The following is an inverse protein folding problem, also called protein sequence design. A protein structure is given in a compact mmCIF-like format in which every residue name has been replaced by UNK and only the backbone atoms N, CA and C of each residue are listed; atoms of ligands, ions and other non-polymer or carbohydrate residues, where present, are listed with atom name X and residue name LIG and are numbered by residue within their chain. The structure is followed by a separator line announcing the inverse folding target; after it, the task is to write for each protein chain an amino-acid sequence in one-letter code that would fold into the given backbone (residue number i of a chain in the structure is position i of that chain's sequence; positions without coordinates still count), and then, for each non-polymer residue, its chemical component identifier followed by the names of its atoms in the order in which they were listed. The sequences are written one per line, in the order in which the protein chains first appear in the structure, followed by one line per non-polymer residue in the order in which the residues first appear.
data_IF_986018121106
#
_entry.id   IF_986018121106
#
_cell.length_a   1.000
_cell.length_b   1.000
_cell.length_c   1.000
_cell.angle_alpha   90.00
_cell.angle_beta   90.00
_cell.angle_gamma   90.00
#
_symmetry.space_group_name_H-M   'P 1'
#
loop_
_entity.id
_entity.type
_entity.pdbx_description
1 polymer ?
#
# COMPACT_ATOMS: atom_id res chain seq x y z
N UNK A 1 60.88 -29.63 -27.06
CA UNK A 1 60.89 -30.89 -27.60
C UNK A 1 60.32 -31.10 -27.28
N UNK A 2 59.47 -32.37 -28.27
CA UNK A 2 58.77 -33.88 -27.39
C UNK A 2 58.43 -34.42 -26.21
N UNK A 3 57.29 -35.20 -26.32
CA UNK A 3 55.83 -35.21 -26.40
C UNK A 3 54.77 -36.17 -25.82
N UNK A 4 53.83 -36.10 -26.23
CA UNK A 4 52.29 -36.74 -25.88
C UNK A 4 52.62 -38.44 -25.61
N UNK A 5 51.90 -39.02 -24.60
CA UNK A 5 51.60 -40.22 -24.75
C UNK A 5 50.11 -40.41 -24.20
N UNK A 6 49.08 -41.03 -24.73
CA UNK A 6 47.71 -42.07 -24.95
C UNK A 6 47.24 -42.28 -23.86
N UNK A 7 45.82 -42.08 -23.61
CA UNK A 7 44.73 -42.71 -24.93
C UNK A 7 43.36 -43.12 -24.29
N UNK A 8 42.84 -43.12 -25.57
CA UNK A 8 41.62 -43.82 -25.51
C UNK A 8 40.69 -44.10 -24.74
N UNK A 9 38.96 -43.59 -24.67
CA UNK A 9 38.49 -43.81 -25.85
C UNK A 9 36.77 -43.71 -25.91
N UNK A 10 36.20 -43.46 -27.06
CA UNK A 10 34.50 -43.50 -27.41
C UNK A 10 33.70 -43.33 -26.23
N UNK A 11 32.34 -42.41 -26.10
CA UNK A 11 31.22 -42.76 -27.61
C UNK A 11 30.29 -41.44 -27.44
N UNK A 12 30.04 -40.67 -28.94
CA UNK A 12 29.46 -39.78 -28.71
C UNK A 12 28.20 -39.69 -28.69
N UNK A 13 27.66 -38.32 -28.59
CA UNK A 13 26.23 -37.61 -29.65
C UNK A 13 26.48 -36.28 -29.24
N UNK A 14 25.71 -35.84 -30.48
CA UNK A 14 26.34 -34.70 -31.12
C UNK A 14 24.32 -34.08 -30.60
N UNK A 15 24.61 -32.59 -30.01
CA UNK A 15 23.01 -32.36 -29.93
C UNK A 15 22.85 -30.61 -29.59
N UNK A 16 23.37 -30.37 -30.72
CA UNK A 16 22.41 -28.31 -30.74
C UNK A 16 21.10 -28.91 -30.81
N UNK A 17 20.56 -27.99 -29.73
CA UNK A 17 19.09 -27.53 -29.96
C UNK A 17 19.09 -26.60 -28.88
N UNK A 18 18.76 -25.25 -30.46
CA UNK A 18 17.72 -25.07 -31.34
C UNK A 18 16.39 -24.21 -30.83
N UNK A 19 16.65 -23.29 -30.10
CA UNK A 19 15.14 -22.53 -30.36
C UNK A 19 14.62 -22.18 -30.91
N UNK A 20 13.20 -23.29 -31.68
CA UNK A 20 13.04 -22.70 -32.40
C UNK A 20 11.46 -22.28 -32.11
N UNK A 21 11.27 -21.40 -33.41
CA UNK A 21 9.97 -20.38 -33.28
C UNK A 21 8.90 -21.31 -33.88
N UNK A 22 7.58 -21.50 -33.65
CA UNK A 22 5.90 -21.11 -33.97
C UNK A 22 5.83 -22.52 -34.27
N UNK A 23 4.75 -22.95 -34.42
CA UNK A 23 3.14 -22.55 -34.83
C UNK A 23 2.20 -22.99 -34.15
N UNK A 24 0.96 -22.00 -33.86
CA UNK A 24 -0.49 -22.05 -33.73
C UNK A 24 -1.11 -22.89 -33.56
N UNK A 25 -1.78 -23.23 -32.44
CA UNK A 25 -2.99 -24.10 -32.42
C UNK A 25 -3.83 -23.94 -31.30
N UNK A 26 -4.64 -23.02 -30.73
CA UNK A 26 -5.59 -22.78 -29.90
C UNK A 26 -5.55 -21.76 -28.66
N UNK A 27 -5.43 -20.41 -28.84
CA UNK A 27 -5.65 -19.54 -27.74
C UNK A 27 -7.28 -19.87 -26.95
N UNK A 28 -7.30 -20.66 -26.06
CA UNK A 28 -8.79 -20.74 -24.99
C UNK A 28 -8.12 -20.14 -23.65
N UNK A 29 -7.91 -19.06 -23.49
CA UNK A 29 -8.46 -17.69 -22.49
C UNK A 29 -8.77 -18.84 -21.41
N UNK A 30 -8.44 -19.27 -19.97
CA UNK A 30 -9.08 -19.07 -19.03
C UNK A 30 -8.25 -18.31 -17.96
N UNK A 31 -7.64 -17.26 -17.99
CA UNK A 31 -7.42 -16.21 -16.64
C UNK A 31 -9.01 -16.35 -16.45
N UNK A 32 -9.66 -16.90 -15.25
CA UNK A 32 -10.65 -16.57 -14.35
C UNK A 32 -10.42 -15.34 -13.85
N UNK A 33 -11.32 -14.36 -14.03
CA UNK A 33 -11.54 -13.96 -13.15
C UNK A 33 -11.59 -14.13 -11.48
N UNK A 34 -10.07 -13.63 -11.13
CA UNK A 34 -10.04 -13.49 -9.65
C UNK A 34 -11.01 -12.54 -8.81
N UNK A 35 -11.93 -12.66 -8.32
CA UNK A 35 -12.95 -12.55 -7.17
C UNK A 35 -11.73 -11.57 -6.49
N UNK A 36 -12.01 -10.19 -6.06
CA UNK A 36 -11.13 -9.30 -5.30
C UNK A 36 -11.60 -9.97 -3.85
N UNK A 37 -10.89 -9.74 -2.95
CA UNK A 37 -11.01 -10.55 -1.48
C UNK A 37 -11.52 -9.19 -0.63
N UNK A 38 -12.75 -9.72 -0.30
CA UNK A 38 -12.93 -9.23 1.14
C UNK A 38 -12.68 -9.15 2.29
N UNK A 39 -11.65 -8.16 3.02
CA UNK A 39 -11.36 -7.97 4.60
C UNK A 39 -12.47 -8.20 5.01
N UNK A 40 -12.05 -9.12 6.36
CA UNK A 40 -12.77 -9.38 7.33
C UNK A 40 -12.11 -8.73 8.20
N UNK A 41 -10.75 -8.67 8.52
CA UNK A 41 -9.82 -7.90 9.48
C UNK A 41 -8.44 -6.37 8.76
N UNK A 42 -8.22 -6.30 9.43
CA UNK A 42 -7.64 -4.66 8.94
C UNK A 42 -6.21 -5.29 8.01
N UNK A 43 -6.23 -5.00 6.77
CA UNK A 43 -5.25 -5.50 5.95
C UNK A 43 -4.34 -4.52 5.76
N UNK A 44 -4.00 -3.30 6.13
CA UNK A 44 -2.82 -2.41 6.23
C UNK A 44 -2.28 -2.30 7.59
N UNK A 45 -1.71 -3.30 7.71
CA UNK A 45 -0.59 -3.81 8.63
C UNK A 45 0.65 -4.17 7.96
N UNK A 46 1.89 -4.38 8.93
CA UNK A 46 3.11 -4.85 8.50
C UNK A 46 3.12 -6.08 8.08
N UNK A 47 2.05 -6.78 8.91
CA UNK A 47 1.96 -8.41 8.61
C UNK A 47 1.33 -9.07 7.77
N UNK A 48 0.27 -8.06 7.59
CA UNK A 48 -0.60 -7.82 5.86
C UNK A 48 0.33 -7.85 4.99
N UNK A 49 1.46 -7.53 4.80
CA UNK A 49 2.73 -6.92 3.44
C UNK A 49 2.15 -5.19 3.32
N UNK A 50 1.72 -4.68 4.27
CA UNK A 50 1.41 -3.33 3.55
C UNK A 50 2.66 -2.32 4.12
N UNK A 51 2.48 -1.45 3.09
CA UNK A 51 3.83 -0.88 3.33
C UNK A 51 3.14 0.98 3.09
N UNK A 52 4.03 1.63 3.58
CA UNK A 52 3.83 3.49 3.19
C UNK A 52 4.64 3.91 2.21
N UNK A 53 4.39 3.94 0.85
CA UNK A 53 5.01 4.39 0.11
C UNK A 53 5.42 6.17 0.02
N UNK A 54 4.21 6.93 0.21
CA UNK A 54 4.44 8.61 0.53
C UNK A 54 4.30 8.41 1.92
N UNK A 55 5.01 9.53 2.37
CA UNK A 55 4.60 10.26 3.58
C UNK A 55 6.24 10.17 4.47
N UNK A 56 6.24 10.64 5.08
CA UNK A 56 6.92 11.09 6.48
C UNK A 56 7.05 10.68 7.54
N UNK A 57 8.30 10.14 8.21
CA UNK A 57 7.86 9.27 9.34
C UNK A 57 9.40 9.16 9.50
N UNK A 58 9.61 9.35 11.50
CA UNK A 58 10.93 9.26 11.62
C UNK A 58 10.95 7.57 12.64
N UNK A 59 10.14 7.34 13.11
CA UNK A 59 9.77 5.95 13.22
C UNK A 59 9.07 5.06 11.57
N UNK A 60 10.28 3.85 11.40
CA UNK A 60 9.69 2.87 10.46
C UNK A 60 8.09 2.49 10.49
N UNK A 61 7.46 2.65 9.65
CA UNK A 61 6.36 1.67 9.89
C UNK A 61 5.17 2.18 10.96
N UNK A 62 5.26 3.23 11.58
CA UNK A 62 4.98 4.08 12.55
C UNK A 62 3.39 4.25 11.87
N UNK A 63 2.57 4.54 10.96
CA UNK A 63 1.11 4.58 10.41
C UNK A 63 0.78 2.59 10.66
N UNK A 64 1.51 1.70 10.43
CA UNK A 64 1.23 0.33 9.92
C UNK A 64 1.74 -0.49 11.03
N UNK A 65 2.00 -0.11 12.09
CA UNK A 65 2.53 -0.88 13.20
C UNK A 65 1.90 -1.68 14.31
N UNK A 66 0.32 -0.56 14.16
CA UNK A 66 -0.73 -0.31 15.18
C UNK A 66 -0.59 -0.32 16.79
N UNK A 67 0.92 0.32 16.92
CA UNK A 67 0.88 0.83 17.75
C UNK A 67 0.02 2.37 17.93
N UNK A 68 -0.74 2.87 19.25
CA UNK A 68 -1.59 3.68 19.01
C UNK A 68 -2.15 4.45 20.63
N UNK A 69 -0.84 4.32 21.30
CA UNK A 69 -0.12 5.02 22.47
C UNK A 69 1.33 5.84 22.86
N UNK A 70 2.08 5.03 21.69
CA UNK A 70 3.51 5.08 21.83
C UNK A 70 3.65 6.40 21.28
N UNK A 71 3.29 7.38 20.86
CA UNK A 71 3.79 8.61 19.98
C UNK A 71 4.02 9.80 21.08
N UNK A 72 4.64 10.89 20.09
CA UNK A 72 5.06 12.52 21.27
C UNK A 72 5.28 13.19 19.85
N UNK A 73 6.18 13.94 20.35
CA UNK A 73 6.04 15.50 19.22
C UNK A 73 7.38 15.26 18.18
N UNK A 74 7.74 13.85 18.45
CA UNK A 74 9.22 13.56 17.77
C UNK A 74 9.05 12.26 16.30
N UNK A 75 8.05 11.03 17.41
CA UNK A 75 8.34 9.98 17.06
C UNK A 75 6.46 9.09 16.76
N UNK A 76 6.47 8.19 16.00
CA UNK A 76 5.10 7.26 16.71
C UNK A 76 4.34 7.84 15.17
N UNK A 77 4.42 8.73 14.18
CA UNK A 77 3.36 9.04 13.69
C UNK A 77 4.01 9.02 11.96
N UNK A 78 2.66 9.31 11.15
CA UNK A 78 3.14 9.62 9.88
C UNK A 78 2.92 10.74 9.20
N UNK A 79 3.36 11.77 8.53
CA UNK A 79 2.95 13.06 8.58
C UNK A 79 3.45 13.38 6.48
N UNK A 80 2.49 13.89 6.12
CA UNK A 80 2.91 14.82 5.00
C UNK A 80 2.74 16.40 5.00
N UNK A 81 3.49 17.10 3.80
CA UNK A 81 3.47 18.51 3.70
C UNK A 81 1.90 18.75 3.55
N UNK A 82 1.36 20.02 4.11
CA UNK A 82 -0.08 20.46 3.81
C UNK A 82 0.44 21.64 2.43
N UNK A 83 -0.41 20.80 1.15
CA UNK A 83 -0.30 21.88 -0.09
C UNK A 83 0.66 20.95 -0.85
N UNK A 84 1.43 19.62 -0.51
CA UNK A 84 2.56 19.34 -0.89
C UNK A 84 2.71 17.86 -0.68
N UNK A 85 2.01 17.02 -1.38
CA UNK A 85 2.33 15.15 -1.23
C UNK A 85 1.09 15.01 -0.53
N UNK A 86 1.17 13.48 -0.11
CA UNK A 86 0.46 12.79 0.23
C UNK A 86 0.54 12.14 1.61
N UNK A 87 0.26 11.12 2.19
CA UNK A 87 0.02 9.64 2.73
C UNK A 87 -0.14 8.94 1.86
N UNK A 88 0.77 7.74 1.33
CA UNK A 88 -0.08 6.38 0.34
C UNK A 88 0.58 5.27 1.62
N UNK A 89 -0.56 4.56 1.07
CA UNK A 89 -0.48 3.21 1.52
C UNK A 89 -0.50 2.19 0.43
N UNK A 90 0.11 1.56 0.05
CA UNK A 90 -0.11 0.11 -0.53
C UNK A 90 -0.03 -1.00 0.16
N UNK A 91 -1.37 -2.05 -0.31
CA UNK A 91 -1.87 -3.32 0.02
C UNK A 91 -0.88 -4.27 -0.60
N UNK A 92 -0.43 -4.96 0.12
CA UNK A 92 -0.43 -6.42 -0.77
C UNK A 92 -0.98 -6.79 -1.98
N UNK A 93 -2.19 -6.45 -2.07
CA UNK A 93 -2.59 -7.16 -2.85
C UNK A 93 -3.97 -6.33 -3.23
N UNK A 94 -4.99 -6.30 -4.27
CA UNK A 94 -6.31 -5.71 -4.65
C UNK A 94 -7.49 -5.91 -3.48
N UNK A 95 -7.66 -5.36 -2.98
CA UNK A 95 -8.97 -5.74 -1.68
C UNK A 95 -10.56 -4.67 -1.89
N UNK A 96 -11.71 -5.88 -1.43
CA UNK A 96 -12.68 -4.66 -1.90
C UNK A 96 -12.83 -4.28 -0.78
N UNK A 97 -12.40 -3.29 -0.16
CA UNK A 97 -12.53 -1.28 1.14
C UNK A 97 -13.86 -1.47 1.26
N UNK A 98 -14.45 -0.82 2.69
CA UNK A 98 -15.38 -0.25 2.61
C UNK A 98 -15.40 0.45 3.92
N UNK A 99 -14.19 0.35 4.42
CA UNK A 99 -14.05 1.36 5.82
C UNK A 99 -12.72 1.31 5.66
N UNK A 100 -12.12 2.57 6.14
CA UNK A 100 -11.18 3.21 6.85
C UNK A 100 -11.30 3.99 8.19
N UNK A 101 -10.08 3.24 9.23
CA UNK A 101 -10.28 4.02 10.58
C UNK A 101 -8.48 4.43 10.82
N UNK A 102 -8.68 5.91 11.06
CA UNK A 102 -7.34 6.57 11.33
C UNK A 102 -7.41 7.10 12.45
N UNK A 103 -6.31 7.44 13.21
CA UNK A 103 -6.19 8.78 14.65
C UNK A 103 -5.55 9.15 13.77
N UNK A 104 -5.89 10.81 14.12
CA UNK A 104 -5.35 11.99 14.58
C UNK A 104 -4.33 12.27 15.24
N UNK A 105 -3.41 12.83 15.02
CA UNK A 105 -3.01 13.57 16.48
C UNK A 105 -3.67 14.04 17.51
N UNK A 106 -3.61 13.73 18.47
CA UNK A 106 -4.66 14.07 19.58
C UNK A 106 -4.06 14.27 21.35
N UNK A 107 -2.38 14.23 21.00
CA UNK A 107 -1.77 15.24 22.39
C UNK A 107 -2.30 16.45 23.05
N UNK A 108 -2.72 16.90 21.71
CA UNK A 108 -3.07 18.62 22.33
C UNK A 108 -4.13 18.68 21.43
N UNK A 109 -5.02 20.35 21.44
CA UNK A 109 -6.23 20.51 20.92
C UNK A 109 -6.27 20.85 19.76
N UNK A 110 -5.14 20.20 18.70
CA UNK A 110 -5.56 20.53 17.34
C UNK A 110 -6.47 19.83 16.47
N UNK A 111 -7.61 20.05 15.64
CA UNK A 111 -8.26 19.73 14.79
C UNK A 111 -7.23 20.07 13.44
N UNK A 112 -7.49 18.87 12.25
CA UNK A 112 -7.65 18.68 11.19
C UNK A 112 -8.72 18.84 10.16
N UNK A 113 -8.31 19.06 8.82
CA UNK A 113 -9.46 18.41 7.48
C UNK A 113 -8.59 17.54 6.83
N UNK A 114 -9.16 16.67 6.18
CA UNK A 114 -8.83 15.63 5.15
C UNK A 114 -9.58 15.25 3.67
N UNK A 115 -9.03 14.72 3.16
CA UNK A 115 -10.00 13.70 2.19
C UNK A 115 -9.58 12.54 1.82
N UNK A 116 -9.91 11.13 1.74
CA UNK A 116 -9.16 10.55 1.44
C UNK A 116 -10.12 9.55 0.07
N UNK A 117 -9.09 9.17 -0.72
CA UNK A 117 -8.79 8.71 -1.90
C UNK A 117 -8.18 6.89 -2.01
N UNK A 118 -9.14 6.01 -2.93
CA UNK A 118 -8.58 4.67 -3.44
C UNK A 118 -8.05 4.76 -4.85
N UNK A 119 -7.20 3.79 -5.02
CA UNK A 119 -7.06 3.55 -6.09
C UNK A 119 -6.43 2.22 -6.45
N UNK A 120 -6.61 1.45 -7.65
CA UNK A 120 -6.25 0.26 -7.84
C UNK A 120 -4.35 -0.02 -8.59
N UNK A 121 -4.04 1.47 -8.85
CA UNK A 121 -3.09 1.60 -10.20
C UNK A 121 -2.33 2.64 -9.95
N UNK A 122 -2.29 3.46 -8.48
CA UNK A 122 -2.10 5.06 -8.60
C UNK A 122 -1.86 5.81 -9.28
N UNK A 123 -2.76 5.72 -10.53
CA UNK A 123 -3.18 7.16 -11.50
C UNK A 123 -4.12 7.39 -11.19
N UNK A 124 -5.71 6.54 -11.25
CA UNK A 124 -7.13 6.86 -10.91
C UNK A 124 -7.48 6.73 -9.74
N UNK A 125 -8.04 7.81 -9.22
CA UNK A 125 -8.10 8.24 -7.54
C UNK A 125 -9.84 8.25 -7.63
N UNK A 126 -10.06 7.32 -6.52
CA UNK A 126 -11.70 7.62 -6.27
C UNK A 126 -11.99 8.24 -4.63
N UNK A 127 -12.32 9.52 -4.49
CA UNK A 127 -12.50 10.13 -3.19
C UNK A 127 -13.59 8.93 -2.78
N UNK A 128 -13.30 8.45 -1.52
CA UNK A 128 -14.06 7.76 -0.44
C UNK A 128 -14.44 8.63 0.88
N UNK A 129 -13.95 9.49 1.06
CA UNK A 129 -14.43 10.62 2.14
C UNK A 129 -13.64 12.01 1.72
N UNK A 130 -14.61 12.92 2.07
CA UNK A 130 -14.54 14.48 2.23
C UNK A 130 -14.60 14.70 3.54
N UNK A 131 -13.53 14.99 3.92
CA UNK A 131 -13.22 15.81 5.32
C UNK A 131 -12.85 17.19 5.14
N UNK A 132 -12.68 18.07 4.03
CA UNK A 132 -12.16 18.98 3.86
C UNK A 132 -13.25 20.63 4.53
N UNK A 133 -13.65 20.37 5.03
CA UNK A 133 -15.40 21.48 5.78
C UNK A 133 -15.23 20.72 7.06
N UNK A 134 -14.59 19.95 7.22
CA UNK A 134 -15.14 18.94 8.80
C UNK A 134 -13.86 19.10 9.64
N UNK A 135 -14.46 20.01 10.90
CA UNK A 135 -13.12 19.95 11.85
C UNK A 135 -12.90 18.27 12.84
N UNK A 136 -11.82 17.59 12.32
CA UNK A 136 -11.39 16.43 13.03
C UNK A 136 -11.02 16.16 14.06
N UNK A 137 -11.06 15.42 14.73
CA UNK A 137 -9.96 15.41 15.98
C UNK A 137 -9.64 14.20 16.26
N UNK A 138 -8.80 13.41 16.93
CA UNK A 138 -8.85 11.58 17.42
C UNK A 138 -9.16 10.90 16.04
N UNK A 139 -9.57 9.51 16.59
CA UNK A 139 -10.30 8.51 16.31
C UNK A 139 -10.83 9.15 15.11
N UNK A 140 -10.75 8.88 13.51
CA UNK A 140 -11.28 9.15 12.67
C UNK A 140 -12.27 7.31 12.02
N UNK A 141 -13.29 7.28 11.99
CA UNK A 141 -14.15 6.02 11.16
C UNK A 141 -14.83 6.35 10.29
N UNK A 142 -14.52 6.13 8.97
CA UNK A 142 -14.72 6.43 7.74
C UNK A 142 -15.52 5.03 6.89
N UNK A 143 -16.53 4.98 7.03
CA UNK A 143 -17.39 3.90 5.78
C UNK A 143 -17.94 4.87 4.58
N UNK A 144 -17.92 3.60 3.51
CA UNK A 144 -18.35 4.19 2.20
C UNK A 144 -18.75 2.66 1.38
N UNK A 145 -19.28 3.16 0.40
CA UNK A 145 -19.81 2.06 -0.85
C UNK A 145 -18.60 1.43 -1.20
N UNK A 146 -18.46 -0.17 -0.73
CA UNK A 146 -17.22 -0.79 -1.11
C UNK A 146 -16.45 -0.77 -2.82
N UNK A 147 -14.97 -0.12 -2.50
CA UNK A 147 -14.06 -0.33 -3.92
C UNK A 147 -13.45 -1.04 -3.93
N UNK A 148 -12.83 -1.50 -4.93
CA UNK A 148 -11.81 -1.88 -5.34
C UNK A 148 -10.05 -1.34 -4.98
N UNK A 149 -9.40 -1.35 -3.96
CA UNK A 149 -8.07 -0.96 -4.03
C UNK A 149 -7.12 -1.42 -3.87
N UNK A 150 -5.98 -1.21 -4.23
CA UNK A 150 -5.03 -1.72 -3.73
C UNK A 150 -3.78 -0.70 -3.34
N UNK A 151 -4.35 0.82 -3.35
CA UNK A 151 -3.48 2.02 -3.11
C UNK A 151 -4.30 2.48 -1.85
N UNK A 152 -4.49 3.21 -0.50
CA UNK A 152 -5.10 3.95 -0.23
C UNK A 152 -4.19 5.35 0.08
N UNK A 153 -4.51 6.79 -0.37
CA UNK A 153 -4.05 7.73 -0.19
C UNK A 153 -4.61 9.06 0.57
N UNK A 154 -4.10 9.27 2.03
CA UNK A 154 -5.02 10.25 2.88
C UNK A 154 -4.25 11.38 2.70
N UNK A 155 -4.80 12.88 2.40
CA UNK A 155 -4.74 14.03 2.00
C UNK A 155 -5.30 14.94 2.91
N UNK A 156 -4.35 15.67 4.32
CA UNK A 156 -4.65 16.60 4.97
C UNK A 156 -4.97 18.07 4.13
N UNK A 157 -5.94 18.84 4.27
CA UNK A 157 -6.05 19.77 3.50
C UNK A 157 -6.17 21.45 5.03
N UNK A 158 -5.91 20.77 5.95
CA UNK A 158 -6.04 22.19 7.16
C UNK A 158 -5.49 21.45 8.42
N UNK A 159 -4.70 22.17 9.20
CA UNK A 159 -4.19 21.49 10.57
C UNK A 159 -4.32 22.98 11.27
N UNK A 160 -4.69 23.12 12.67
CA UNK A 160 -5.41 24.37 13.64
C UNK A 160 -4.15 24.71 14.42
N UNK A 161 -3.07 23.67 14.44
CA UNK A 161 -1.89 23.88 15.05
C UNK A 161 -1.09 24.62 14.37
N UNK A 162 -0.92 24.25 12.62
CA UNK A 162 0.43 24.67 12.11
C UNK A 162 -0.31 24.50 11.19
N UNK A 163 0.14 25.15 9.78
CA UNK A 163 -0.01 24.95 8.67
C UNK A 163 1.02 24.42 7.73
N UNK A 164 1.79 23.04 8.34
CA UNK A 164 3.06 22.67 7.86
C UNK A 164 2.56 20.86 7.69
N UNK A 165 1.73 20.00 8.52
CA UNK A 165 1.70 18.71 8.54
C UNK A 165 0.80 18.00 8.95
N UNK A 166 0.22 17.01 8.45
CA UNK A 166 -0.99 16.22 9.00
C UNK A 166 -0.66 14.60 9.49
N UNK A 167 -0.78 14.45 10.33
CA UNK A 167 -0.09 13.25 11.64
C UNK A 167 -1.60 12.36 11.30
N UNK A 168 -1.09 11.22 10.66
CA UNK A 168 -1.87 9.70 10.66
C UNK A 168 -1.61 8.75 11.39
N UNK A 169 -2.09 7.51 12.42
CA UNK A 169 -1.90 6.97 12.67
C UNK A 169 -3.00 5.39 12.65
N UNK A 170 -2.66 4.55 12.22
CA UNK A 170 -3.75 3.54 11.74
C UNK A 170 -4.44 2.60 12.58
N UNK A 171 -5.71 2.35 13.10
CA UNK A 171 -6.35 0.56 13.24
C UNK A 171 -7.51 0.48 12.81
N UNK A 172 -8.07 0.12 11.60
CA UNK A 172 -8.78 -1.51 11.66
C UNK A 172 -9.96 -0.47 10.04
N UNK A 173 -9.69 -1.69 9.05
CA UNK A 173 -10.22 -1.86 8.01
C UNK A 173 -11.68 -2.94 7.95
N UNK A 174 -12.70 -3.05 8.59
CA UNK A 174 -13.42 -4.13 9.07
C UNK A 174 -14.65 -3.55 9.12
N UNK A 175 -15.79 -3.65 8.53
CA UNK A 175 -17.03 -3.99 8.23
C UNK A 175 -17.86 -5.35 8.75
N UNK A 176 -18.33 -4.93 9.90
CA UNK A 176 -19.83 -5.56 10.22
C UNK A 176 -20.61 -4.45 10.70
#
# INVERSE_FOLDING_TARGET
MLPCSRGEGHDGTSGSVGCSLLTELGARNSWGRKRLKIPMENVATIADCASVIEGVSRSRNALLNGDTKNYDWDSGYTCHQLGSGAIVVQLAQPYMIGSIRLLLWDCDDRSYSYYIEVSTNQQQWTMVADRTKVSCKSWQSVTFERQPASFIRIVGTHNTANEVRVSFLERRCDIS
#
